data_IF_289458647840
#
_entry.id   IF_289458647840
#
_cell.length_a   1.000
_cell.length_b   1.000
_cell.length_c   1.000
_cell.angle_alpha   90.00
_cell.angle_beta   90.00
_cell.angle_gamma   90.00
#
_symmetry.space_group_name_H-M   'P 1'
#
loop_
_entity.id
_entity.type
_entity.pdbx_description
1 polymer ?
#
# COMPACT_ATOMS: atom_id res chain seq x y z
N UNK A 1 -15.86 0.95 -13.16
CA UNK A 1 -15.82 -0.34 -14.03
C UNK A 1 -14.60 -1.70 -13.95
N UNK A 2 -14.23 -1.47 -15.04
CA UNK A 2 -13.21 -2.37 -14.85
C UNK A 2 -11.80 -2.34 -13.56
N UNK A 3 -11.58 -1.00 -12.95
CA UNK A 3 -11.03 -1.13 -11.30
C UNK A 3 -11.90 -1.92 -10.31
N UNK A 4 -12.76 -1.57 -10.11
CA UNK A 4 -13.94 -2.32 -9.89
C UNK A 4 -13.81 -3.95 -10.14
N UNK A 5 -14.16 -4.10 -11.10
CA UNK A 5 -13.87 -5.73 -11.30
C UNK A 5 -12.47 -6.44 -10.98
N UNK A 6 -11.26 -5.78 -11.16
CA UNK A 6 -10.42 -6.27 -10.56
C UNK A 6 -9.92 -5.98 -9.00
N UNK A 7 -10.49 -4.88 -8.10
CA UNK A 7 -10.78 -5.01 -6.70
C UNK A 7 -11.56 -6.39 -6.37
N UNK A 8 -12.73 -6.80 -7.16
CA UNK A 8 -13.85 -8.31 -6.68
C UNK A 8 -12.78 -9.05 -7.02
N UNK A 9 -12.11 -9.20 -8.59
CA UNK A 9 -11.18 -10.54 -8.49
C UNK A 9 -10.11 -10.47 -7.23
N UNK A 10 -9.19 -9.35 -6.50
CA UNK A 10 -8.74 -9.66 -6.04
C UNK A 10 -9.01 -10.06 -4.46
N UNK A 11 -10.49 -9.78 -4.05
CA UNK A 11 -10.99 -10.30 -2.60
C UNK A 11 -11.18 -11.73 -3.11
N UNK A 12 -11.43 -12.27 -4.08
CA UNK A 12 -12.36 -13.83 -4.23
C UNK A 12 -11.35 -14.53 -3.96
N UNK A 13 -9.73 -14.43 -4.58
CA UNK A 13 -8.84 -15.50 -3.68
C UNK A 13 -7.84 -14.95 -4.04
N UNK A 14 -6.77 -15.35 -3.14
CA UNK A 14 -5.15 -15.06 -3.48
C UNK A 14 -4.87 -15.47 -5.07
N UNK A 15 -4.94 -16.91 -5.85
CA UNK A 15 -4.14 -17.41 -6.71
C UNK A 15 -4.95 -16.12 -7.70
N UNK A 16 -6.45 -15.53 -7.56
CA UNK A 16 -6.70 -14.33 -8.59
C UNK A 16 -5.11 -13.45 -8.28
N UNK A 17 -5.27 -12.61 -7.66
CA UNK A 17 -3.71 -12.22 -7.37
C UNK A 17 -3.01 -12.41 -7.82
N UNK A 18 -2.45 -13.60 -7.95
CA UNK A 18 -0.89 -14.14 -8.68
C UNK A 18 -1.07 -13.87 -10.22
N UNK A 19 -2.42 -14.47 -10.60
CA UNK A 19 -2.44 -14.59 -12.08
C UNK A 19 -2.39 -13.00 -12.68
N UNK A 20 -2.86 -11.97 -11.95
CA UNK A 20 -3.58 -10.85 -12.31
C UNK A 20 -1.98 -10.07 -12.36
N UNK A 21 -1.19 -9.73 -11.24
CA UNK A 21 0.28 -10.05 -11.05
C UNK A 21 1.18 -10.37 -12.24
N UNK A 22 1.02 -11.99 -12.49
CA UNK A 22 1.73 -12.60 -13.45
C UNK A 22 0.99 -11.67 -14.64
N UNK A 23 -0.15 -10.95 -15.17
CA UNK A 23 -0.25 -10.36 -16.36
C UNK A 23 0.26 -9.51 -16.44
N UNK A 24 1.21 -9.32 -15.53
CA UNK A 24 1.87 -7.24 -15.38
C UNK A 24 0.76 -6.11 -14.80
N UNK A 25 0.05 -6.35 -13.95
CA UNK A 25 -1.35 -5.21 -13.95
C UNK A 25 -0.53 -4.75 -12.43
N UNK A 26 0.15 -4.87 -12.31
CA UNK A 26 1.66 -3.86 -11.40
C UNK A 26 1.70 -2.50 -11.75
N UNK A 27 2.62 -2.65 -12.71
CA UNK A 27 3.25 -1.23 -13.54
C UNK A 27 2.15 -0.42 -13.81
N UNK A 28 0.75 -0.63 -14.68
CA UNK A 28 -0.13 -0.63 -14.84
C UNK A 28 -1.05 0.79 -13.89
N UNK A 29 -1.24 -0.48 -12.33
CA UNK A 29 -1.72 0.11 -11.71
C UNK A 29 -0.68 1.31 -10.99
N UNK A 30 0.51 1.20 -10.88
CA UNK A 30 1.51 2.25 -10.39
C UNK A 30 1.62 3.59 -11.70
N UNK A 31 1.58 3.46 -12.91
CA UNK A 31 1.12 4.40 -13.68
C UNK A 31 -0.28 4.89 -13.37
N UNK A 32 -1.20 4.55 -13.58
CA UNK A 32 -2.70 4.84 -13.17
C UNK A 32 -3.01 5.64 -12.33
N UNK A 33 -2.07 5.62 -10.73
CA UNK A 33 -1.94 6.26 -9.21
C UNK A 33 -1.46 7.57 -9.89
N UNK A 34 -0.35 7.77 -10.87
CA UNK A 34 0.57 8.86 -10.96
C UNK A 34 -0.50 9.98 -12.07
N UNK A 35 -0.78 9.47 -12.67
CA UNK A 35 -1.61 9.72 -13.70
C UNK A 35 -2.62 9.71 -13.71
N UNK A 36 -3.69 9.62 -12.51
CA UNK A 36 -4.79 10.00 -12.37
C UNK A 36 -5.38 11.40 -11.74
N UNK A 37 -5.82 12.11 -11.79
CA UNK A 37 -6.11 13.34 -11.23
C UNK A 37 -7.47 12.97 -10.34
N UNK A 38 -8.14 11.83 -10.57
CA UNK A 38 -9.38 11.54 -9.70
C UNK A 38 -9.40 10.62 -8.25
N UNK A 39 -9.86 11.18 -7.31
CA UNK A 39 -9.02 11.10 -5.68
C UNK A 39 -9.85 9.58 -5.36
N UNK A 40 -10.74 9.01 -5.89
CA UNK A 40 -11.60 7.86 -6.46
C UNK A 40 -10.45 6.90 -6.93
N UNK A 41 -10.27 7.14 -8.10
CA UNK A 41 -9.65 6.12 -8.46
C UNK A 41 -7.94 5.88 -8.20
N UNK A 42 -7.14 7.07 -7.73
CA UNK A 42 -6.16 6.43 -6.53
C UNK A 42 -6.40 5.77 -5.60
N UNK A 43 -7.13 5.76 -4.92
CA UNK A 43 -7.73 5.01 -3.26
C UNK A 43 -7.92 3.68 -3.93
N UNK A 44 -8.78 3.22 -5.31
CA UNK A 44 -9.61 2.36 -5.38
C UNK A 44 -8.09 1.37 -6.03
N UNK A 45 -7.00 2.29 -6.61
CA UNK A 45 -5.65 1.67 -7.05
C UNK A 45 -4.51 1.23 -6.30
N UNK A 46 -4.89 2.33 -4.85
CA UNK A 46 -4.23 1.99 -3.91
C UNK A 46 -4.33 0.39 -3.08
N UNK A 47 -6.04 0.57 -3.31
CA UNK A 47 -6.76 -0.44 -2.39
C UNK A 47 -6.14 -1.97 -3.12
N UNK A 48 -6.26 -2.05 -4.66
CA UNK A 48 -5.72 -3.28 -5.00
C UNK A 48 -4.42 -3.24 -5.36
N UNK A 49 -3.54 -2.57 -4.87
CA UNK A 49 -2.02 -1.91 -4.86
C UNK A 49 -1.56 -2.85 -3.28
N UNK A 50 -2.57 -2.60 -2.44
CA UNK A 50 -2.33 -3.16 -1.05
C UNK A 50 -2.74 -4.00 -0.92
N UNK A 51 -3.79 -4.71 -1.38
CA UNK A 51 -4.46 -6.29 -1.37
C UNK A 51 -3.27 -7.58 -2.41
N UNK A 52 -2.23 -7.00 -3.47
CA UNK A 52 -1.40 -7.74 -4.12
C UNK A 52 -0.33 -7.11 -3.04
N UNK A 53 -0.07 -6.38 -2.58
CA UNK A 53 1.24 -6.42 -0.97
C UNK A 53 0.40 -7.28 0.16
N UNK A 54 -0.55 -7.63 0.13
CA UNK A 54 -0.97 -8.66 1.43
C UNK A 54 -0.79 -10.04 1.29
N UNK A 55 -0.50 -10.69 0.22
CA UNK A 55 -0.64 -11.67 -0.65
C UNK A 55 1.12 -12.69 -0.09
N UNK A 56 1.32 -13.88 0.49
CA UNK A 56 2.68 -14.45 0.49
C UNK A 56 3.51 -14.26 -0.52
N UNK A 57 3.31 -14.21 -1.93
CA UNK A 57 3.77 -14.13 -3.18
C UNK A 57 4.22 -13.41 -3.70
N UNK A 58 4.55 -11.76 -2.45
CA UNK A 58 4.95 -10.20 -2.88
C UNK A 58 6.37 -10.35 -3.57
N UNK A 59 7.10 -11.09 -2.94
CA UNK A 59 8.50 -11.04 -3.38
C UNK A 59 8.75 -10.33 -4.59
N UNK A 60 8.29 -11.27 -5.71
CA UNK A 60 8.82 -10.84 -6.81
C UNK A 60 8.13 -9.05 -7.55
N UNK A 61 7.07 -8.67 -7.42
CA UNK A 61 6.82 -7.41 -7.05
C UNK A 61 7.89 -6.47 -6.55
N UNK A 62 7.93 -6.66 -5.24
CA UNK A 62 8.25 -6.07 -3.93
C UNK A 62 10.10 -5.49 -4.76
N UNK A 63 10.60 -6.55 -6.10
CA UNK A 63 11.96 -6.39 -6.14
C UNK A 63 11.81 -5.88 -7.16
N UNK A 64 10.92 -5.87 -8.22
CA UNK A 64 10.66 -5.07 -9.47
C UNK A 64 9.87 -3.91 -9.56
N UNK A 65 9.17 -3.55 -8.37
CA UNK A 65 8.45 -2.12 -8.25
C UNK A 65 8.40 -1.55 -7.20
N UNK A 66 9.10 -1.97 -5.93
CA UNK A 66 8.57 -2.03 -4.70
C UNK A 66 8.91 -0.38 -4.73
N UNK A 67 9.81 -0.33 -5.43
CA UNK A 67 10.74 1.66 -4.89
C UNK A 67 9.75 2.39 -5.52
N UNK A 68 9.05 2.42 -6.21
CA UNK A 68 8.07 3.38 -7.05
C UNK A 68 6.71 3.43 -6.92
N UNK A 69 6.51 1.99 -5.67
CA UNK A 69 5.37 1.57 -5.74
C UNK A 69 5.18 2.79 -3.52
N UNK A 70 6.45 2.65 -3.21
CA UNK A 70 6.79 3.23 -1.58
C UNK A 70 6.66 4.34 -2.02
N UNK A 71 7.03 5.47 -2.97
CA UNK A 71 7.37 6.92 -2.93
C UNK A 71 5.53 7.24 -3.89
N UNK A 72 5.04 6.44 -4.14
CA UNK A 72 3.74 7.01 -4.56
C UNK A 72 2.61 6.80 -3.32
N UNK A 73 2.78 5.65 -2.48
CA UNK A 73 2.18 5.21 -1.55
C UNK A 73 2.41 6.72 -0.50
N UNK A 74 3.71 7.01 -0.33
CA UNK A 74 4.01 7.96 0.50
C UNK A 74 3.40 8.97 0.02
N UNK A 75 3.15 9.53 -1.11
CA UNK A 75 2.46 10.49 -1.60
C UNK A 75 0.70 10.85 -1.28
N UNK A 76 0.56 9.51 -1.43
CA UNK A 76 -1.24 9.31 -1.29
C UNK A 76 -1.39 9.13 0.81
N UNK A 77 -0.29 9.01 1.64
CA UNK A 77 -0.54 8.88 2.58
C UNK A 77 -0.40 10.32 3.16
N UNK A 78 0.10 11.20 2.41
CA UNK A 78 0.64 12.50 2.75
C UNK A 78 -0.94 13.42 2.32
N UNK A 79 -1.37 13.16 1.06
CA UNK A 79 -2.13 13.92 0.66
C UNK A 79 -3.43 13.01 0.07
N UNK A 80 -3.36 11.82 0.63
CA UNK A 80 -4.97 11.14 0.06
C UNK A 80 -5.94 11.57 1.21
N UNK A 81 -7.18 10.81 0.66
CA UNK A 81 -8.55 11.11 1.54
C UNK A 81 -7.83 10.27 2.41
N UNK A 82 -9.03 9.15 3.80
CA UNK A 82 -8.41 8.79 4.97
C UNK A 82 -8.58 7.42 4.18
N UNK A 83 -9.64 6.71 3.44
CA UNK A 83 -9.41 5.39 3.13
C UNK A 83 -7.77 5.22 2.00
N UNK A 84 -7.56 5.95 1.42
CA UNK A 84 -6.51 5.76 0.48
C UNK A 84 -5.23 5.99 1.41
N UNK A 85 -5.24 7.06 2.52
CA UNK A 85 -4.09 6.92 3.79
C UNK A 85 -3.71 5.35 4.52
N UNK A 86 -5.43 4.78 4.67
CA UNK A 86 -5.43 3.91 5.35
C UNK A 86 -4.89 2.52 4.36
N UNK A 87 -5.19 2.41 3.41
CA UNK A 87 -4.91 1.51 2.19
C UNK A 87 -3.28 1.23 2.01
N UNK A 88 -2.89 2.57 1.79
CA UNK A 88 -1.60 2.92 1.87
C UNK A 88 -0.31 2.42 2.96
N UNK A 89 -0.74 2.69 4.51
CA UNK A 89 -0.58 2.10 5.25
C UNK A 89 -0.35 0.81 5.35
N UNK A 90 -1.46 0.17 4.83
CA UNK A 90 -1.45 -1.69 4.85
C UNK A 90 -0.40 -1.67 4.14
N UNK A 91 -0.23 -1.50 2.71
CA UNK A 91 0.47 -1.72 1.86
C UNK A 91 2.10 -1.10 2.07
N UNK A 92 2.32 -0.40 3.14
CA UNK A 92 3.56 -0.03 3.40
C UNK A 92 4.26 -1.01 4.78
N UNK A 93 2.99 -1.48 5.31
CA UNK A 93 2.94 -2.04 6.27
C UNK A 93 3.90 -3.61 5.44
N UNK A 94 3.51 -3.56 4.83
CA UNK A 94 3.20 -5.26 4.36
C UNK A 94 4.66 -5.19 3.04
N UNK A 95 4.91 -4.24 2.99
CA UNK A 95 6.44 -3.86 2.35
C UNK A 95 7.65 -3.81 3.32
N UNK A 96 7.12 -3.43 4.57
CA UNK A 96 8.00 -2.88 5.90
C UNK A 96 9.02 -3.86 6.67
N UNK A 97 8.53 -5.66 6.18
CA UNK A 97 9.14 -6.75 6.36
C UNK A 97 10.41 -6.65 5.97
N UNK A 98 11.06 -5.81 5.05
CA UNK A 98 12.91 -5.94 4.85
C UNK A 98 13.25 -4.44 5.32
N UNK A 99 14.60 -5.07 6.08
CA UNK A 99 15.07 -3.47 6.34
C UNK A 99 15.69 -2.48 5.85
N UNK A 100 15.56 -2.60 4.22
CA UNK A 100 16.05 -1.50 3.46
C UNK A 100 14.30 -0.60 3.29
N UNK A 101 13.63 -1.09 3.49
CA UNK A 101 12.13 -0.63 2.71
C UNK A 101 11.48 -0.28 4.20
N UNK A 102 11.70 -0.90 5.59
CA UNK A 102 11.41 0.25 7.07
C UNK A 102 12.10 0.98 7.07
N UNK A 103 13.86 0.84 6.77
CA UNK A 103 14.85 2.30 6.58
C UNK A 103 14.18 3.82 5.86
N UNK A 104 13.73 3.18 4.71
CA UNK A 104 13.04 4.62 3.52
C UNK A 104 12.00 4.67 3.82
N UNK A 105 11.17 3.72 4.37
CA UNK A 105 9.48 4.22 5.39
C UNK A 105 10.33 5.30 6.45
N UNK A 106 10.73 4.98 7.16
CA UNK A 106 11.23 5.92 8.53
C UNK A 106 11.85 6.99 7.83
N UNK A 107 12.86 7.24 7.15
CA UNK A 107 13.56 8.11 6.73
C UNK A 107 12.90 9.02 6.01
N UNK A 108 12.01 9.14 5.54
CA UNK A 108 11.14 9.93 4.56
C UNK A 108 9.90 10.68 5.63
N UNK A 109 9.73 10.50 6.91
CA UNK A 109 8.80 10.98 7.64
C UNK A 109 7.17 10.48 7.46
N UNK A 110 7.51 9.16 7.04
CA UNK A 110 6.73 7.68 7.02
C UNK A 110 6.20 7.85 9.08
N UNK A 111 6.89 7.80 9.62
CA UNK A 111 6.27 8.16 11.35
C UNK A 111 5.26 9.13 11.79
N UNK A 112 5.48 10.33 10.90
CA UNK A 112 4.53 11.34 11.23
C UNK A 112 3.41 11.15 10.39
N UNK A 113 3.31 10.40 9.33
CA UNK A 113 1.92 10.65 9.08
C UNK A 113 1.30 9.35 9.42
N UNK A 114 2.40 8.12 10.02
CA UNK A 114 1.40 7.52 10.40
C UNK A 114 0.61 7.33 11.93
N UNK A 115 1.33 8.39 12.70
CA UNK A 115 0.94 9.23 13.88
C UNK A 115 -0.18 9.88 13.50
N UNK A 116 -0.38 10.60 12.72
CA UNK A 116 -1.50 11.15 12.12
C UNK A 116 -2.58 10.42 12.08
N UNK A 117 -2.53 8.98 11.55
CA UNK A 117 -3.85 7.89 10.99
C UNK A 117 -3.85 7.37 12.61
N UNK A 118 -3.08 7.26 13.46
CA UNK A 118 -3.37 6.95 14.85
C UNK A 118 -5.02 7.78 15.11
N UNK A 119 -4.53 9.07 14.82
CA UNK A 119 -5.19 10.29 16.07
C UNK A 119 -6.66 10.55 15.27
N UNK A 120 -7.00 9.35 13.87
CA UNK A 120 -8.32 9.76 13.00
C UNK A 120 -9.25 9.02 13.57
N UNK A 121 -8.87 8.30 14.92
CA UNK A 121 -9.72 7.47 16.30
C UNK A 121 -11.10 6.37 15.48
N UNK A 122 -10.42 5.98 14.08
CA UNK A 122 -11.13 4.51 13.57
C UNK A 122 -10.63 3.76 14.45
N UNK A 123 -11.77 2.41 14.56
CA UNK A 123 -11.04 1.28 15.09
C UNK A 123 -10.05 0.84 14.33
N UNK A 124 -9.94 0.68 12.94
CA UNK A 124 -8.82 -0.06 11.96
C UNK A 124 -7.80 0.79 11.98
N UNK A 125 -7.56 2.41 11.94
CA UNK A 125 -6.82 3.22 11.81
C UNK A 125 -5.65 2.76 12.94
N UNK A 126 -6.63 2.98 14.39
CA UNK A 126 -5.64 2.13 15.31
C UNK A 126 -4.71 0.63 15.44
N UNK A 127 -5.61 -0.22 15.33
CA UNK A 127 -4.53 -1.46 15.12
C UNK A 127 -3.86 -1.57 14.06
N UNK A 128 -3.35 -0.76 12.80
CA UNK A 128 -2.87 -0.35 12.09
C UNK A 128 -1.57 0.45 12.29
N UNK A 129 -1.52 1.39 12.76
CA UNK A 129 -0.88 2.25 13.41
C UNK A 129 0.02 1.65 14.53
N UNK A 130 -0.89 1.07 15.14
CA UNK A 130 0.12 -0.53 16.21
C UNK A 130 1.13 -1.43 15.25
N UNK A 131 0.55 -1.65 14.32
CA UNK A 131 1.33 -2.80 13.71
C UNK A 131 2.41 -2.29 13.22
N UNK A 132 2.43 -1.03 12.75
CA UNK A 132 3.82 -0.37 12.00
C UNK A 132 4.41 0.46 13.06
N UNK A 133 4.18 0.76 14.21
CA UNK A 133 4.93 0.74 15.03
C UNK A 133 5.97 -0.36 15.17
N UNK A 134 5.07 -1.38 15.95
CA UNK A 134 6.10 -2.31 16.03
C UNK A 134 7.03 -3.11 14.77
N UNK A 135 6.61 -2.89 13.48
CA UNK A 135 7.28 -2.81 12.46
C UNK A 135 8.67 -2.46 12.59
N UNK A 136 8.26 -0.95 12.80
CA UNK A 136 9.70 0.43 12.59
C UNK A 136 10.43 0.08 14.16
N UNK A 137 9.56 -0.53 15.01
CA UNK A 137 10.82 -0.91 16.13
C UNK A 137 11.56 -1.58 16.16
N UNK A 138 11.56 -2.65 15.34
CA UNK A 138 12.33 -3.97 14.52
C UNK A 138 13.24 -3.44 13.91
N UNK A 139 14.04 -2.23 13.48
CA UNK A 139 14.87 -1.75 12.96
C UNK A 139 15.51 -0.08 13.46
N UNK A 140 14.75 0.18 14.20
CA UNK A 140 15.06 1.07 15.36
C UNK A 140 16.24 0.68 16.26
#
# INVERSE_FOLDING_TARGET
MVLDLLLGLLQQDEKNVLIVVAQGVVPVLVCLLDSSSSLEIKEKTVTAIAKIFTVASRKHVMIAEGLCILNNLQRVLEFGSVLGKENSCIALQAMGYTKNNARAIGSRGGISSFLEICQMRTSKSQAMAVGEFLCLRKFL
#
